data_IF_698433129221
#
_entry.id   IF_698433129221
#
_cell.length_a   1.000
_cell.length_b   1.000
_cell.length_c   1.000
_cell.angle_alpha   90.00
_cell.angle_beta   90.00
_cell.angle_gamma   90.00
#
_symmetry.space_group_name_H-M   'P 1'
#
loop_
_entity.id
_entity.type
_entity.pdbx_description
1 polymer ?
#
# COMPACT_ATOMS: atom_id res chain seq x y z
N UNK A 1 6.82 35.46 -6.27
CA UNK A 1 8.01 35.39 -5.44
C UNK A 1 7.35 34.43 -4.65
N UNK A 2 5.94 33.13 -4.47
CA UNK A 2 6.02 32.34 -3.60
C UNK A 2 6.63 30.74 -4.49
N UNK A 3 6.63 30.45 -5.77
CA UNK A 3 6.64 29.45 -6.26
C UNK A 3 8.33 29.31 -6.41
N UNK A 4 8.97 30.29 -6.36
CA UNK A 4 10.48 29.90 -6.40
C UNK A 4 11.14 29.68 -5.45
N UNK A 5 10.23 30.40 -3.77
CA UNK A 5 10.96 29.69 -2.91
C UNK A 5 10.63 28.18 -2.56
N UNK A 6 9.10 27.90 -3.17
CA UNK A 6 8.59 26.59 -2.72
C UNK A 6 9.46 25.58 -3.80
N UNK A 7 9.81 25.94 -4.83
CA UNK A 7 10.48 24.98 -6.08
C UNK A 7 12.52 24.89 -5.22
N UNK A 8 12.71 25.88 -4.30
CA UNK A 8 13.99 26.07 -3.80
C UNK A 8 14.07 24.41 -2.14
N UNK A 9 13.13 24.92 -1.96
CA UNK A 9 12.60 24.06 -0.36
C UNK A 9 12.80 22.63 -1.12
N UNK A 10 11.74 22.26 -2.29
CA UNK A 10 11.91 20.97 -2.66
C UNK A 10 12.75 20.12 -3.15
N UNK A 11 13.99 21.05 -3.93
CA UNK A 11 15.27 20.19 -3.76
C UNK A 11 15.99 20.04 -3.07
N UNK A 12 15.96 20.88 -2.00
CA UNK A 12 16.79 20.59 -0.45
C UNK A 12 16.01 19.62 0.21
N UNK A 13 15.01 19.11 0.09
CA UNK A 13 14.02 17.97 0.75
C UNK A 13 14.67 16.57 0.21
N UNK A 14 14.44 17.03 -1.24
CA UNK A 14 14.95 15.77 -2.09
C UNK A 14 16.10 15.43 -2.17
N UNK A 15 17.18 16.41 -2.23
CA UNK A 15 18.89 15.78 -1.87
C UNK A 15 18.85 15.28 -0.19
N UNK A 16 18.09 15.65 0.58
CA UNK A 16 18.78 15.40 1.93
C UNK A 16 17.77 14.38 2.24
N UNK A 17 16.55 13.71 1.38
CA UNK A 17 16.23 12.40 1.48
C UNK A 17 16.77 11.19 0.67
N UNK A 18 17.39 11.30 -0.51
CA UNK A 18 17.71 11.03 -1.25
C UNK A 18 19.34 10.19 -0.67
N UNK A 19 19.73 11.08 0.43
CA UNK A 19 21.37 10.56 0.97
C UNK A 19 21.22 9.78 2.31
N UNK A 20 19.52 9.63 2.92
CA UNK A 20 18.99 9.44 4.24
C UNK A 20 18.74 7.74 3.47
N UNK A 21 17.91 7.48 2.15
CA UNK A 21 17.16 6.96 2.15
C UNK A 21 17.95 6.00 0.93
N UNK A 22 18.91 5.82 0.69
CA UNK A 22 19.72 4.62 0.33
C UNK A 22 19.86 3.20 0.29
N UNK A 23 20.35 2.48 -1.20
CA UNK A 23 20.43 1.25 -1.23
C UNK A 23 18.74 0.52 -0.60
N UNK A 24 19.29 -0.87 0.00
CA UNK A 24 18.02 -1.18 0.93
C UNK A 24 16.56 -0.64 0.69
N UNK A 25 16.77 1.13 1.36
CA UNK A 25 15.98 1.61 1.74
C UNK A 25 15.23 2.55 0.45
N UNK A 26 15.18 2.75 -0.46
CA UNK A 26 15.24 3.18 -1.37
C UNK A 26 13.78 3.35 -1.80
N UNK A 27 13.13 2.01 -1.29
CA UNK A 27 11.88 1.98 -1.53
C UNK A 27 10.76 2.88 -0.51
N UNK A 28 11.06 3.33 0.52
CA UNK A 28 10.71 3.95 1.50
C UNK A 28 10.86 6.10 1.23
N UNK A 29 11.73 6.22 0.04
CA UNK A 29 12.46 7.37 0.01
C UNK A 29 10.85 8.49 -0.62
N UNK A 30 10.26 7.93 -1.85
CA UNK A 30 9.00 8.62 -2.20
C UNK A 30 7.75 8.47 -1.01
N UNK A 31 7.73 7.55 -0.17
CA UNK A 31 7.05 8.07 0.84
C UNK A 31 7.58 8.71 1.98
N UNK A 32 8.93 9.32 2.14
CA UNK A 32 9.39 9.89 3.25
C UNK A 32 9.19 11.69 2.65
N UNK A 33 10.14 11.77 1.44
CA UNK A 33 9.94 12.76 0.81
C UNK A 33 8.21 13.13 0.89
N UNK A 34 7.10 12.71 0.82
CA UNK A 34 5.66 12.92 0.66
C UNK A 34 5.41 13.58 2.33
N UNK A 35 6.21 12.57 2.91
CA UNK A 35 5.81 12.87 4.55
C UNK A 35 5.96 14.28 4.82
N UNK A 36 7.89 14.56 4.30
CA UNK A 36 8.31 15.95 4.47
C UNK A 36 7.16 17.16 3.65
N UNK A 37 6.71 16.87 2.50
CA UNK A 37 6.38 17.65 1.69
C UNK A 37 4.83 18.09 2.50
N UNK A 38 4.61 17.23 3.30
CA UNK A 38 3.45 17.43 3.98
C UNK A 38 3.44 18.08 5.79
N UNK A 39 4.87 18.52 5.63
CA UNK A 39 5.27 19.06 6.85
C UNK A 39 5.47 18.12 8.17
N UNK A 40 5.89 16.63 7.59
CA UNK A 40 6.62 16.01 8.40
C UNK A 40 7.79 15.76 8.83
N UNK A 41 8.35 16.41 9.29
CA UNK A 41 9.89 16.50 9.44
C UNK A 41 10.09 16.33 10.64
N UNK A 42 11.27 15.84 10.61
CA UNK A 42 11.79 15.64 12.27
C UNK A 42 13.02 16.44 13.03
N UNK A 43 12.76 16.64 14.22
CA UNK A 43 13.71 18.29 14.56
C UNK A 43 15.23 17.69 13.97
N UNK A 44 15.76 19.27 13.72
CA UNK A 44 16.84 18.96 13.99
C UNK A 44 18.00 18.55 14.84
N UNK A 45 19.03 17.41 14.18
CA UNK A 45 19.37 17.13 15.37
C UNK A 45 19.24 15.66 15.58
N UNK A 46 17.64 14.78 14.70
CA UNK A 46 17.20 13.53 15.00
C UNK A 46 18.37 12.75 13.91
N UNK A 47 18.73 11.91 14.97
CA UNK A 47 19.67 10.74 14.42
C UNK A 47 19.38 9.88 12.54
N UNK A 48 20.12 9.79 11.65
CA UNK A 48 19.64 8.94 9.89
C UNK A 48 19.07 8.03 10.69
N UNK A 49 19.30 6.85 11.43
CA UNK A 49 18.79 5.75 11.92
C UNK A 49 17.39 6.05 12.82
N UNK A 50 16.96 6.95 13.38
CA UNK A 50 15.63 6.87 13.91
C UNK A 50 14.92 7.63 12.92
N UNK A 51 15.38 8.38 11.51
CA UNK A 51 14.44 9.04 10.67
C UNK A 51 14.19 8.01 9.65
N UNK A 52 15.03 6.63 9.53
CA UNK A 52 14.56 5.48 8.79
C UNK A 52 14.06 4.88 9.52
N UNK A 53 13.66 4.56 11.57
CA UNK A 53 13.05 3.95 11.84
C UNK A 53 11.42 4.74 11.93
N UNK A 54 10.93 5.62 11.91
CA UNK A 54 10.31 6.57 11.73
C UNK A 54 9.33 6.26 10.40
N UNK A 55 9.74 6.29 9.41
CA UNK A 55 9.14 6.05 7.77
C UNK A 55 9.02 4.81 7.83
N UNK A 56 9.70 3.99 7.99
CA UNK A 56 10.05 2.27 7.95
C UNK A 56 8.38 1.86 9.05
N UNK A 57 8.49 2.51 10.26
CA UNK A 57 7.31 2.52 10.95
C UNK A 57 6.04 2.71 10.13
N UNK A 58 6.07 4.15 9.89
CA UNK A 58 4.37 4.30 9.39
C UNK A 58 4.17 3.75 7.89
N UNK A 59 5.74 3.62 7.22
CA UNK A 59 5.09 2.85 5.87
C UNK A 59 4.69 1.53 5.81
N UNK A 60 5.15 0.67 7.30
CA UNK A 60 4.57 -0.53 7.44
C UNK A 60 2.86 -0.13 7.36
N UNK A 61 2.46 0.52 8.68
CA UNK A 61 1.32 0.70 9.05
C UNK A 61 0.12 1.27 8.39
N UNK A 62 0.77 2.39 7.52
CA UNK A 62 -0.30 2.86 6.45
C UNK A 62 0.00 2.63 4.82
N UNK A 63 0.80 1.93 4.78
CA UNK A 63 0.87 1.97 3.00
C UNK A 63 0.86 0.14 2.61
N UNK A 64 1.44 -0.72 3.91
CA UNK A 64 1.57 -1.93 4.35
C UNK A 64 0.21 -2.64 4.95
N UNK A 65 -0.40 -1.43 5.47
CA UNK A 65 -1.70 -1.62 6.52
C UNK A 65 -1.45 -2.99 7.26
N UNK A 66 0.08 -2.90 7.78
CA UNK A 66 0.28 -4.15 8.83
C UNK A 66 0.20 -3.59 10.00
N UNK A 67 -0.12 -4.04 11.25
CA UNK A 67 0.89 -3.48 12.67
C UNK A 67 2.47 -3.41 12.54
N UNK A 68 3.19 -2.84 12.70
CA UNK A 68 4.31 -2.65 12.74
C UNK A 68 5.14 -3.43 14.19
N UNK A 69 6.04 -4.19 14.15
CA UNK A 69 6.92 -4.10 15.53
C UNK A 69 7.98 -3.23 15.29
N UNK A 70 7.97 -2.72 16.43
CA UNK A 70 8.59 -1.75 17.08
C UNK A 70 9.91 -1.85 17.50
N UNK A 71 10.03 -3.20 18.35
CA UNK A 71 11.08 -3.85 18.93
C UNK A 71 11.91 -4.34 17.58
N UNK A 72 11.63 -4.97 16.89
CA UNK A 72 12.01 -5.41 15.91
C UNK A 72 12.98 -4.28 14.53
N UNK A 73 12.12 -3.13 14.60
CA UNK A 73 12.67 -2.29 13.62
C UNK A 73 13.48 -1.48 14.72
N UNK A 74 13.43 -1.07 15.89
CA UNK A 74 14.42 -0.50 16.62
C UNK A 74 15.41 -1.29 16.95
N UNK A 75 15.45 -2.72 16.95
CA UNK A 75 16.99 -3.56 17.03
C UNK A 75 17.58 -3.15 15.62
N UNK A 76 17.19 -3.14 14.47
CA UNK A 76 17.58 -3.65 13.19
C UNK A 76 18.25 -2.24 13.43
N UNK A 77 17.69 -0.82 13.84
CA UNK A 77 18.49 0.77 13.37
C UNK A 77 19.66 0.85 14.83
N UNK A 78 19.65 -0.10 15.76
CA UNK A 78 20.28 0.35 17.08
C UNK A 78 19.93 1.41 17.69
N UNK A 79 18.56 1.81 18.13
CA UNK A 79 17.65 2.72 18.45
C UNK A 79 16.99 1.83 19.69
N UNK A 80 16.55 2.99 20.89
CA UNK A 80 15.81 2.35 21.72
C UNK A 80 14.55 2.15 20.98
N UNK A 81 13.74 1.77 21.91
CA UNK A 81 12.10 1.44 21.03
C UNK A 81 11.29 2.76 21.80
N UNK A 82 11.70 3.38 22.79
CA UNK A 82 10.67 4.25 23.07
C UNK A 82 11.04 5.50 22.45
N UNK A 83 12.54 5.75 21.91
CA UNK A 83 13.27 6.84 21.09
C UNK A 83 12.28 6.67 19.56
N UNK A 84 11.88 5.67 19.59
CA UNK A 84 11.56 5.39 17.96
C UNK A 84 9.54 5.86 18.27
N UNK A 85 9.43 5.11 19.09
CA UNK A 85 7.45 5.83 19.43
C UNK A 85 7.49 7.06 19.73
N UNK A 86 8.53 7.39 20.37
CA UNK A 86 8.00 8.75 20.60
C UNK A 86 7.88 10.02 19.25
N UNK A 87 9.03 9.00 18.34
CA UNK A 87 9.45 9.96 17.10
C UNK A 87 8.05 9.65 16.09
N UNK A 88 7.69 8.71 16.64
CA UNK A 88 6.54 7.99 15.15
C UNK A 88 5.54 8.76 15.67
N UNK A 89 4.92 8.79 16.82
CA UNK A 89 3.87 9.74 17.66
C UNK A 89 4.29 11.43 17.00
N UNK A 90 5.31 12.22 17.08
CA UNK A 90 5.58 12.76 16.99
C UNK A 90 5.29 13.33 15.40
N UNK A 91 5.65 12.60 14.78
CA UNK A 91 5.42 12.49 12.76
C UNK A 91 3.98 12.38 13.15
N UNK A 92 3.35 11.48 13.55
CA UNK A 92 1.95 11.41 13.34
C UNK A 92 0.59 12.31 13.23
N UNK A 93 1.27 13.08 14.58
CA UNK A 93 0.15 14.25 14.98
C UNK A 93 0.54 15.18 13.63
N UNK A 94 1.67 15.55 13.13
CA UNK A 94 2.18 16.33 12.22
C UNK A 94 1.56 16.19 10.94
N UNK A 95 1.38 15.12 10.11
CA UNK A 95 1.01 14.10 9.23
C UNK A 95 -0.36 13.72 9.21
N UNK A 96 -1.14 13.72 10.17
CA UNK A 96 -2.08 12.88 10.69
C UNK A 96 -3.34 13.10 9.73
N UNK A 97 -3.52 14.27 8.53
CA UNK A 97 -4.14 14.60 7.67
C UNK A 97 -4.15 13.51 6.72
N UNK A 98 -2.50 13.64 6.01
CA UNK A 98 -1.96 12.88 4.87
C UNK A 98 -1.92 11.43 5.63
N UNK A 99 -1.25 10.76 6.59
CA UNK A 99 -1.57 9.47 6.95
C UNK A 99 -3.43 8.91 6.64
N UNK A 100 -3.98 9.58 7.11
CA UNK A 100 -5.98 9.31 6.84
C UNK A 100 -6.30 9.51 5.70
N UNK A 101 -5.87 9.93 4.80
CA UNK A 101 -5.70 10.26 3.18
C UNK A 101 -5.49 9.22 2.80
N UNK A 102 -4.31 9.08 2.59
CA UNK A 102 -3.50 7.67 2.06
C UNK A 102 -4.11 6.19 2.45
N UNK A 103 -4.80 6.04 3.61
CA UNK A 103 -5.50 5.13 4.61
C UNK A 103 -7.04 4.97 3.75
N UNK A 104 -7.63 6.38 3.81
CA UNK A 104 -8.82 6.13 3.09
C UNK A 104 -8.93 5.55 1.30
N UNK A 105 -7.53 6.25 1.23
CA UNK A 105 -7.62 5.55 -0.49
C UNK A 105 -7.38 4.22 -0.79
N UNK A 106 -6.66 3.68 -0.04
CA UNK A 106 -6.34 2.15 0.35
C UNK A 106 -7.59 1.35 0.41
N UNK A 107 -8.68 1.78 1.37
CA UNK A 107 -9.32 0.67 2.07
C UNK A 107 -10.85 1.75 0.62
N UNK A 108 -10.98 2.24 -0.01
CA UNK A 108 -11.97 3.05 -1.09
C UNK A 108 -11.37 1.40 -2.09
N UNK A 109 -10.34 1.19 -2.20
CA UNK A 109 -10.16 0.40 -3.31
C UNK A 109 -10.57 -0.98 -2.95
N UNK A 110 -10.01 -1.18 -0.98
CA UNK A 110 -10.60 -2.74 -1.08
C UNK A 110 -11.88 -3.19 -1.34
N UNK A 111 -12.51 -1.57 -0.42
CA UNK A 111 -14.06 -1.85 -0.57
C UNK A 111 -14.90 -1.85 -2.06
N UNK A 112 -13.94 -1.26 -2.97
CA UNK A 112 -14.73 -1.30 -4.27
C UNK A 112 -14.22 -2.86 -4.63
N UNK A 113 -12.97 -3.71 -4.50
CA UNK A 113 -13.01 -4.97 -5.11
C UNK A 113 -13.87 -5.90 -4.22
N UNK A 114 -13.80 -5.91 -3.14
CA UNK A 114 -15.19 -6.65 -2.37
C UNK A 114 -16.77 -6.56 -2.94
N UNK A 115 -17.15 -4.65 -2.77
CA UNK A 115 -17.76 -4.39 -3.93
C UNK A 115 -18.37 -5.64 -4.89
N UNK A 116 -17.55 -5.38 -5.84
CA UNK A 116 -17.03 -6.18 -7.21
C UNK A 116 -17.40 -7.58 -7.16
N UNK A 117 -16.76 -8.18 -6.12
CA UNK A 117 -16.74 -9.56 -5.95
C UNK A 117 -18.18 -9.90 -5.81
N UNK A 118 -19.16 -9.37 -4.31
CA UNK A 118 -20.03 -9.80 -4.30
C UNK A 118 -21.39 -9.49 -5.05
N UNK A 119 -21.33 -8.81 -6.44
CA UNK A 119 -21.80 -8.63 -7.62
C UNK A 119 -21.81 -9.52 -8.53
N UNK A 120 -20.42 -10.21 -8.72
CA UNK A 120 -19.78 -11.26 -9.42
C UNK A 120 -20.72 -12.65 -8.98
N UNK A 121 -20.09 -12.74 -7.31
CA UNK A 121 -21.09 -13.77 -6.86
C UNK A 121 -22.62 -13.75 -6.91
N UNK A 122 -23.50 -12.50 -6.80
CA UNK A 122 -25.32 -12.59 -7.12
C UNK A 122 -25.38 -12.93 -8.76
N UNK A 123 -24.68 -12.34 -9.81
CA UNK A 123 -24.74 -12.18 -11.15
C UNK A 123 -24.12 -13.83 -11.77
N UNK A 124 -23.61 -14.37 -11.38
CA UNK A 124 -22.45 -15.25 -11.79
C UNK A 124 -22.61 -16.69 -11.35
N UNK A 125 -22.88 -17.66 -11.82
CA UNK A 125 -22.98 -19.21 -11.32
C UNK A 125 -21.20 -19.92 -11.27
N UNK A 126 -20.39 -18.88 -11.69
CA UNK A 126 -18.71 -19.76 -11.60
C UNK A 126 -18.59 -19.61 -10.16
N UNK A 127 -17.47 -20.65 -9.79
CA UNK A 127 -16.82 -21.15 -8.63
C UNK A 127 -15.79 -20.25 -8.46
N UNK A 128 -15.40 -20.12 -9.92
CA UNK A 128 -13.97 -19.66 -9.64
C UNK A 128 -13.97 -18.19 -11.13
N UNK A 129 -13.16 -17.04 -11.14
CA UNK A 129 -12.97 -16.17 -11.80
C UNK A 129 -11.37 -16.16 -12.16
N UNK A 130 -11.14 -15.65 -13.24
CA UNK A 130 -9.05 -15.12 -13.55
C UNK A 130 -9.78 -13.68 -12.98
N UNK A 131 -8.54 -13.22 -12.64
CA UNK A 131 -7.85 -11.88 -12.16
C UNK A 131 -8.16 -10.94 -13.17
N UNK A 132 -7.79 -11.21 -14.33
CA UNK A 132 -8.45 -10.69 -15.50
C UNK A 132 -9.48 -10.41 -15.71
N UNK A 133 -10.50 -11.38 -15.72
CA UNK A 133 -12.14 -11.41 -15.87
C UNK A 133 -12.81 -10.20 -14.33
N UNK A 134 -12.28 -10.25 -13.10
CA UNK A 134 -12.09 -9.84 -12.29
C UNK A 134 -11.94 -8.05 -12.01
N UNK A 135 -10.99 -7.42 -13.17
CA UNK A 135 -10.22 -6.83 -13.09
C UNK A 135 -10.79 -5.80 -13.94
N UNK A 136 -11.32 -6.48 -15.39
CA UNK A 136 -12.27 -6.08 -16.23
C UNK A 136 -13.73 -5.40 -15.76
N UNK A 137 -14.22 -6.59 -15.09
CA UNK A 137 -15.34 -5.94 -14.40
C UNK A 137 -15.14 -4.87 -13.47
N UNK A 138 -14.64 -4.94 -12.46
CA UNK A 138 -14.07 -3.66 -11.47
C UNK A 138 -13.80 -2.41 -12.64
N UNK A 139 -12.64 -2.82 -13.78
CA UNK A 139 -13.09 -1.62 -14.40
C UNK A 139 -14.26 -0.82 -14.97
N UNK A 140 -14.93 -1.17 -15.42
CA UNK A 140 -16.18 -1.67 -15.72
C UNK A 140 -17.58 -0.68 -14.86
N UNK A 141 -17.42 -1.17 -13.77
CA UNK A 141 -17.86 -0.98 -12.11
C UNK A 141 -17.85 0.45 -12.07
N UNK A 142 -16.36 0.91 -12.00
CA UNK A 142 -15.76 2.26 -11.65
C UNK A 142 -16.04 2.97 -12.96
N UNK A 143 -16.45 2.65 -14.02
CA UNK A 143 -16.82 3.38 -15.11
C UNK A 143 -18.54 3.81 -15.33
N UNK A 144 -19.23 2.68 -15.19
CA UNK A 144 -20.88 2.70 -14.52
C UNK A 144 -20.78 4.15 -13.47
N UNK A 145 -20.18 4.31 -12.47
CA UNK A 145 -20.16 4.71 -11.56
C UNK A 145 -19.89 6.52 -11.74
N UNK A 146 -19.11 6.69 -12.86
CA UNK A 146 -18.45 7.93 -12.82
C UNK A 146 -17.30 7.66 -12.29
N UNK A 147 -16.78 6.74 -11.66
CA UNK A 147 -15.52 7.27 -10.25
C UNK A 147 -14.14 7.29 -10.81
N UNK A 148 -13.86 7.87 -10.96
CA UNK A 148 -12.22 8.57 -11.40
C UNK A 148 -10.56 7.47 -10.63
N UNK A 149 -9.94 7.00 -10.94
CA UNK A 149 -9.42 6.45 -12.22
C UNK A 149 -9.54 4.64 -12.51
N UNK A 150 -10.23 4.19 -13.42
CA UNK A 150 -9.11 2.58 -13.71
C UNK A 150 -8.14 2.33 -13.97
N UNK A 151 -7.59 3.62 -14.12
CA UNK A 151 -5.73 3.16 -14.32
C UNK A 151 -5.06 2.55 -13.26
N UNK A 152 -5.25 3.11 -11.86
CA UNK A 152 -4.62 2.75 -11.15
C UNK A 152 -4.85 1.26 -10.39
N UNK A 153 -6.05 0.59 -10.70
CA UNK A 153 -6.90 -0.22 -10.29
C UNK A 153 -5.87 -1.71 -10.17
N UNK A 154 -5.52 -2.29 -11.08
CA UNK A 154 -4.55 -3.24 -11.27
C UNK A 154 -3.42 -2.98 -10.78
N UNK A 155 -2.86 -1.90 -10.64
CA UNK A 155 -1.92 -1.56 -9.58
C UNK A 155 -2.19 -1.75 -7.84
N UNK A 156 -3.36 -1.17 -7.88
CA UNK A 156 -3.73 -1.51 -6.20
C UNK A 156 -4.21 -2.76 -6.08
N UNK A 157 -4.90 -3.52 -6.97
CA UNK A 157 -5.15 -5.13 -6.79
C UNK A 157 -4.19 -5.93 -6.53
N UNK A 158 -2.99 -5.83 -7.20
CA UNK A 158 -1.94 -6.67 -7.15
C UNK A 158 -0.89 -5.99 -5.50
N UNK A 159 -1.06 -4.76 -5.16
CA UNK A 159 -0.41 -4.31 -4.04
C UNK A 159 -1.33 -4.92 -2.61
N UNK A 160 -2.84 -5.10 -3.28
CA UNK A 160 -3.88 -5.18 -1.16
C UNK A 160 -4.44 -5.93 -1.74
N UNK A 161 -4.16 -7.14 -2.84
CA UNK A 161 -4.78 -8.48 -2.67
C UNK A 161 -5.20 -9.26 -1.47
N UNK A 162 -4.14 -8.99 -0.53
CA UNK A 162 -4.68 -9.93 0.88
C UNK A 162 -4.96 -9.03 1.59
N UNK A 163 -5.64 -8.13 1.92
CA UNK A 163 -6.99 -7.31 2.61
C UNK A 163 -8.20 -7.41 2.15
N UNK A 164 -8.00 -7.89 0.51
CA UNK A 164 -9.66 -8.50 0.48
C UNK A 164 -10.17 -9.62 0.70
N UNK A 165 -9.31 -10.73 1.34
CA UNK A 165 -9.88 -11.69 2.08
C UNK A 165 -10.20 -12.71 1.30
N UNK A 166 -9.96 -12.13 -0.37
CA UNK A 166 -9.85 -13.42 -1.31
C UNK A 166 -9.17 -14.86 -1.03
N UNK A 167 -9.61 -15.78 -1.77
CA UNK A 167 -8.74 -16.97 -1.84
C UNK A 167 -8.22 -17.20 -2.96
N UNK A 168 -7.27 -17.30 -3.10
CA UNK A 168 -6.10 -17.86 -4.28
C UNK A 168 -6.27 -19.13 -4.52
N UNK A 169 -6.33 -19.68 -5.73
CA UNK A 169 -6.14 -20.84 -6.50
C UNK A 169 -5.50 -21.06 -7.26
N UNK A 170 -4.70 -22.06 -7.69
CA UNK A 170 -3.92 -22.54 -9.09
C UNK A 170 -4.97 -23.25 -9.39
N UNK A 171 -4.59 -23.27 -10.95
CA UNK A 171 -5.34 -24.01 -11.88
C UNK A 171 -4.89 -24.06 -13.68
N UNK A 172 -4.97 -25.07 -14.00
CA UNK A 172 -4.83 -25.55 -15.42
C UNK A 172 -5.20 -24.27 -16.51
N UNK A 173 -6.48 -23.89 -16.06
CA UNK A 173 -7.38 -22.56 -17.08
C UNK A 173 -6.32 -21.58 -16.65
N UNK A 174 -5.84 -20.95 -15.69
CA UNK A 174 -5.08 -19.66 -15.44
C UNK A 174 -4.24 -18.94 -16.20
N UNK A 175 -3.33 -19.40 -17.38
CA UNK A 175 -2.67 -19.34 -18.02
C UNK A 175 -3.08 -17.86 -18.76
N UNK A 176 -3.80 -17.01 -18.42
CA UNK A 176 -4.50 -15.69 -18.75
C UNK A 176 -4.80 -14.66 -17.33
N UNK A 177 -4.03 -15.54 -16.16
CA UNK A 177 -4.18 -14.55 -14.88
C UNK A 177 -2.89 -13.21 -15.02
N UNK A 178 -2.95 -12.09 -14.13
CA UNK A 178 -2.37 -11.59 -13.61
C UNK A 178 -1.34 -12.12 -12.43
N UNK A 179 0.05 -11.71 -13.01
CA UNK A 179 0.71 -11.58 -11.57
C UNK A 179 0.64 -10.84 -10.69
N UNK A 180 0.58 -11.41 -9.29
CA UNK A 180 0.12 -11.01 -8.03
C UNK A 180 1.39 -10.85 -7.29
N UNK A 181 2.24 -9.69 -7.10
CA UNK A 181 2.88 -9.43 -6.43
C UNK A 181 2.91 -9.55 -4.69
N UNK A 182 2.63 -11.11 -4.30
CA UNK A 182 2.70 -11.72 -3.07
C UNK A 182 4.31 -11.99 -2.67
N UNK A 183 5.24 -11.06 -2.78
CA UNK A 183 6.58 -11.42 -1.90
C UNK A 183 7.59 -11.81 -2.99
N UNK A 184 9.09 -11.50 -3.02
CA UNK A 184 9.58 -11.70 -4.44
C UNK A 184 10.36 -12.91 -4.81
N UNK A 185 9.45 -13.69 -4.03
CA UNK A 185 10.05 -15.40 -3.84
C UNK A 185 9.57 -16.49 -4.56
N UNK A 186 8.72 -16.10 -5.13
CA UNK A 186 8.53 -17.68 -6.79
C UNK A 186 7.51 -16.89 -8.01
N UNK A 187 8.73 -17.79 -8.50
CA UNK A 187 8.04 -17.05 -10.05
C UNK A 187 6.99 -18.21 -10.62
N UNK A 188 5.45 -17.56 -11.33
CA UNK A 188 5.13 -17.73 -12.05
C UNK A 188 3.79 -19.12 -11.87
N UNK A 189 3.14 -18.50 -11.01
CA UNK A 189 2.04 -19.47 -10.76
C UNK A 189 0.59 -18.49 -10.54
N UNK A 190 -0.30 -18.32 -12.24
CA UNK A 190 -1.50 -17.43 -12.47
C UNK A 190 -2.74 -17.86 -10.97
N UNK A 191 -2.79 -16.98 -10.88
CA UNK A 191 -3.70 -17.31 -9.56
C UNK A 191 -5.50 -16.72 -9.78
N UNK A 192 -6.09 -18.07 -9.57
CA UNK A 192 -7.58 -17.69 -10.03
C UNK A 192 -8.68 -17.45 -8.60
N UNK A 193 -9.28 -16.72 -8.62
CA UNK A 193 -10.09 -16.02 -7.84
C UNK A 193 -11.05 -16.61 -7.47
N UNK A 194 -11.49 -17.15 -6.47
CA UNK A 194 -12.97 -18.06 -5.64
C UNK A 194 -13.99 -17.13 -5.36
N UNK A 195 -15.09 -17.66 -6.01
CA UNK A 195 -16.29 -16.48 -5.88
C UNK A 195 -16.93 -17.20 -4.83
N UNK A 196 -17.26 -18.50 -5.00
CA UNK A 196 -18.20 -19.47 -4.08
C UNK A 196 -17.28 -19.74 -2.88
N UNK A 197 -17.84 -20.69 -2.53
CA UNK A 197 -17.07 -21.13 -1.01
C UNK A 197 -17.63 -22.90 -1.26
N UNK A 198 -17.00 -23.79 -0.40
CA UNK A 198 -17.87 -25.06 -0.17
C UNK A 198 -18.68 -25.15 0.76
N UNK A 199 -19.44 -24.20 0.11
CA UNK A 199 -20.87 -24.56 0.94
C UNK A 199 -22.24 -24.72 -0.04
N UNK A 200 -22.08 -25.78 -0.66
CA UNK A 200 -22.71 -26.78 -0.77
C UNK A 200 -23.24 -28.22 -0.09
N UNK A 201 -22.55 -27.57 1.37
CA UNK A 201 -22.92 -28.78 2.59
C UNK A 201 -24.26 -28.63 3.28
N UNK A 202 -25.59 -28.90 2.33
CA UNK A 202 -26.53 -29.23 2.79
C UNK A 202 -26.54 -30.77 2.45
#
# INVERSE_FOLDING_TARGET
MSEFREGQRDNKIEEKYRSIFDGEWERYRKFAQNLARKGGILPSGTWNKTTKGVVKYLYIKHIEQIMPDAAEIANQLKISESTLLQSVKFMEDRVSYFLKSVDKKIQTYVKLFKTAMEQIKMLSDKKYITIKEFLNYTKHLCLFWSANPPKEIDKFFSRYFYLTGFKAKSGRTATEGIELYVTPTTRSRCVLIQVRGDSDGL
#
